data_IF_099340911903
#
_entry.id   IF_099340911903
#
_cell.length_a   1.000
_cell.length_b   1.000
_cell.length_c   1.000
_cell.angle_alpha   90.00
_cell.angle_beta   90.00
_cell.angle_gamma   90.00
#
_symmetry.space_group_name_H-M   'P 1'
#
loop_
_entity.id
_entity.type
_entity.pdbx_description
1 polymer ?
#
# COMPACT_ATOMS: atom_id res chain seq x y z
N UNK A 1 72.87 58.97 -3.97
CA UNK A 1 73.07 57.29 -3.50
C UNK A 1 71.36 57.08 -3.76
N UNK A 2 71.56 56.45 -5.24
CA UNK A 2 69.54 56.41 -5.90
C UNK A 2 69.79 54.70 -5.82
N UNK A 3 68.80 54.46 -4.98
CA UNK A 3 68.43 53.04 -4.47
C UNK A 3 66.94 52.75 -5.21
N UNK A 4 67.19 52.30 -6.52
CA UNK A 4 66.14 51.87 -7.46
C UNK A 4 65.06 50.57 -7.05
N UNK A 5 64.46 50.55 -6.68
CA UNK A 5 63.40 49.22 -5.66
C UNK A 5 62.20 49.13 -7.41
N UNK A 6 62.91 48.00 -7.56
CA UNK A 6 62.00 47.19 -8.94
C UNK A 6 60.82 45.98 -8.17
N UNK A 7 59.53 46.67 -8.53
CA UNK A 7 58.40 46.01 -8.08
C UNK A 7 57.76 44.85 -9.23
N UNK A 8 58.21 43.46 -9.07
CA UNK A 8 57.56 42.67 -9.73
C UNK A 8 56.46 41.59 -8.64
N UNK A 9 55.48 42.45 -9.38
CA UNK A 9 53.96 41.65 -8.56
C UNK A 9 53.66 40.79 -9.39
N UNK A 10 54.40 39.38 -8.69
CA UNK A 10 53.66 37.91 -9.45
C UNK A 10 52.16 38.35 -9.13
N UNK A 11 51.01 37.49 -10.52
CA UNK A 11 49.89 37.54 -10.18
C UNK A 11 49.48 36.22 -10.31
N UNK A 12 49.42 35.53 -8.75
CA UNK A 12 48.79 34.15 -9.20
C UNK A 12 47.76 34.36 -9.41
N UNK A 13 46.96 34.25 -10.56
CA UNK A 13 45.93 33.73 -10.98
C UNK A 13 45.48 32.20 -10.34
N UNK A 14 44.68 31.94 -8.98
CA UNK A 14 44.15 30.65 -8.81
C UNK A 14 43.24 30.67 -9.43
N UNK A 15 42.94 29.29 -9.86
CA UNK A 15 42.06 28.34 -11.04
C UNK A 15 41.24 28.14 -9.96
N UNK A 16 40.51 28.54 -9.26
CA UNK A 16 39.28 28.14 -9.00
C UNK A 16 38.50 26.96 -9.53
N UNK A 17 38.74 25.86 -9.14
CA UNK A 17 37.68 24.80 -10.01
C UNK A 17 36.46 24.48 -9.42
N UNK A 18 35.50 24.68 -9.57
CA UNK A 18 34.11 25.00 -9.79
C UNK A 18 33.69 23.56 -10.01
N UNK A 19 33.72 23.03 -8.87
CA UNK A 19 32.78 21.19 -8.20
C UNK A 19 31.50 21.54 -8.59
N UNK A 20 30.99 20.89 -9.84
CA UNK A 20 30.07 21.07 -10.08
C UNK A 20 29.21 19.65 -9.16
N UNK A 21 28.87 19.97 -8.08
CA UNK A 21 27.85 19.35 -7.39
C UNK A 21 26.30 18.89 -8.09
N UNK A 22 26.47 17.30 -8.74
CA UNK A 22 25.70 17.26 -9.54
C UNK A 22 24.72 16.68 -8.26
N UNK A 23 23.39 17.08 -7.37
CA UNK A 23 22.49 16.41 -6.95
C UNK A 23 21.92 15.31 -7.96
N UNK A 24 22.22 14.22 -7.38
CA UNK A 24 21.15 13.06 -7.49
C UNK A 24 19.50 13.77 -7.89
N UNK A 25 19.20 13.88 -9.16
CA UNK A 25 17.83 13.97 -9.22
C UNK A 25 16.90 12.99 -8.24
N UNK A 26 16.04 13.81 -7.70
CA UNK A 26 15.31 12.87 -6.79
C UNK A 26 14.25 12.19 -7.66
N UNK A 27 14.66 10.62 -7.69
CA UNK A 27 13.77 10.32 -8.37
C UNK A 27 12.06 10.68 -7.89
N UNK A 28 11.26 11.05 -9.45
CA UNK A 28 9.73 11.02 -8.46
C UNK A 28 9.12 10.05 -7.96
N UNK A 29 8.68 9.95 -7.03
CA UNK A 29 7.80 9.20 -5.56
C UNK A 29 6.75 8.42 -6.92
N UNK A 30 7.25 6.64 -6.95
CA UNK A 30 6.81 6.12 -7.80
C UNK A 30 5.17 5.85 -6.77
N UNK A 31 4.20 6.18 -7.50
CA UNK A 31 2.91 6.12 -6.89
C UNK A 31 1.66 4.36 -6.88
N UNK A 32 2.92 3.88 -8.25
CA UNK A 32 2.38 2.83 -8.89
C UNK A 32 3.01 1.63 -7.95
N UNK A 33 4.21 1.65 -7.41
CA UNK A 33 4.84 0.73 -6.42
C UNK A 33 4.08 0.12 -5.51
N UNK A 34 3.45 -1.63 -5.56
CA UNK A 34 2.86 -1.89 -4.55
C UNK A 34 3.01 -1.43 -3.03
N UNK A 35 2.01 -1.91 -1.93
CA UNK A 35 2.21 -2.30 -0.65
C UNK A 35 3.62 -2.45 -0.04
N UNK A 36 3.93 -1.51 0.68
CA UNK A 36 5.21 -1.61 1.17
C UNK A 36 5.41 -2.07 2.87
N UNK A 37 6.19 -2.36 3.55
CA UNK A 37 6.12 -2.72 4.98
C UNK A 37 6.36 -1.73 5.51
N UNK A 38 5.14 -1.12 6.43
CA UNK A 38 5.27 0.24 7.22
C UNK A 38 4.39 0.97 6.55
N UNK A 39 4.13 0.97 5.48
CA UNK A 39 2.41 2.08 4.82
C UNK A 39 1.79 1.65 5.67
N UNK A 40 1.17 2.42 5.59
CA UNK A 40 -0.58 3.16 6.45
C UNK A 40 -1.33 2.55 5.76
N UNK A 41 -2.56 3.02 5.85
CA UNK A 41 -3.64 3.27 5.02
C UNK A 41 -4.73 4.10 4.71
N UNK A 42 -5.28 4.95 3.68
CA UNK A 42 -6.12 5.74 4.41
C UNK A 42 -7.15 5.42 2.93
N UNK A 43 -8.69 6.39 3.33
CA UNK A 43 -9.71 5.44 2.66
C UNK A 43 -9.34 6.27 0.94
N UNK A 44 -10.24 5.58 -0.22
CA UNK A 44 -10.07 5.60 -1.28
C UNK A 44 -10.60 7.25 -1.16
N UNK A 45 -11.81 7.55 -0.60
CA UNK A 45 -12.84 8.44 -0.47
C UNK A 45 -12.05 9.99 0.40
N UNK A 46 -10.98 9.97 0.91
CA UNK A 46 -10.03 10.89 1.46
C UNK A 46 -8.61 10.17 1.58
N UNK A 47 -7.94 10.07 0.09
CA UNK A 47 -6.45 9.99 0.19
C UNK A 47 -5.75 10.91 0.58
N UNK A 48 -5.82 12.24 1.13
CA UNK A 48 -5.29 13.50 1.75
C UNK A 48 -5.42 13.19 3.41
N UNK A 49 -6.30 12.21 3.80
CA UNK A 49 -6.50 12.24 5.34
C UNK A 49 -5.36 11.32 6.14
N UNK A 50 -5.37 11.44 7.24
CA UNK A 50 -4.80 10.34 7.91
C UNK A 50 -4.74 9.29 7.96
N UNK A 51 -3.89 8.19 8.08
CA UNK A 51 -3.38 6.70 8.17
C UNK A 51 -4.96 6.48 9.23
N UNK A 52 -5.00 5.57 8.60
CA UNK A 52 -6.50 4.55 9.39
C UNK A 52 -6.10 4.08 10.79
N UNK A 53 -6.66 4.38 11.54
CA UNK A 53 -6.54 3.57 13.02
C UNK A 53 -7.45 2.76 13.17
N UNK A 54 -6.96 1.15 13.47
CA UNK A 54 -7.89 0.21 14.39
C UNK A 54 -9.19 0.46 14.65
N UNK A 55 -8.97 1.47 15.75
CA UNK A 55 -10.43 1.98 16.31
C UNK A 55 -11.60 2.19 15.05
N UNK A 56 -11.26 2.80 13.92
CA UNK A 56 -12.31 2.94 12.55
C UNK A 56 -12.62 1.72 12.20
N UNK A 57 -12.03 0.71 12.24
CA UNK A 57 -12.18 -0.48 11.51
C UNK A 57 -13.23 -1.57 12.13
N UNK A 58 -14.51 -0.97 12.33
CA UNK A 58 -15.79 -1.90 13.36
C UNK A 58 -15.77 -3.05 13.07
N UNK A 59 -15.93 -4.23 13.63
CA UNK A 59 -16.68 -5.36 13.72
C UNK A 59 -17.97 -5.44 12.95
N UNK A 60 -18.52 -6.23 11.97
CA UNK A 60 -19.22 -6.34 11.31
C UNK A 60 -20.00 -5.30 10.25
N UNK A 61 -19.00 -4.11 10.12
CA UNK A 61 -19.15 -2.90 9.48
C UNK A 61 -18.87 -3.23 8.03
N UNK A 62 -19.21 -2.80 7.09
CA UNK A 62 -18.75 -3.03 5.64
C UNK A 62 -17.27 -2.52 5.49
N UNK A 63 -16.19 -3.27 4.67
CA UNK A 63 -14.91 -2.98 4.28
C UNK A 63 -14.60 -1.73 4.35
N UNK A 64 -13.43 -1.56 4.72
CA UNK A 64 -13.27 0.34 4.29
C UNK A 64 -12.12 -0.07 3.05
N UNK A 65 -12.79 0.75 1.35
CA UNK A 65 -12.01 0.05 0.25
C UNK A 65 -10.78 1.62 0.60
N UNK A 66 -9.25 1.43 0.73
CA UNK A 66 -7.97 1.88 1.20
C UNK A 66 -7.20 1.85 -0.05
N UNK A 67 -6.19 2.68 -0.17
CA UNK A 67 -5.33 3.18 -0.43
C UNK A 67 -4.01 2.76 0.66
N UNK A 68 -2.82 2.12 0.04
CA UNK A 68 -1.40 2.32 1.04
C UNK A 68 -1.02 3.86 0.98
N UNK A 69 0.03 3.90 2.27
CA UNK A 69 0.81 5.34 2.12
C UNK A 69 1.92 5.21 2.73
N UNK A 70 2.53 5.81 2.28
CA UNK A 70 3.70 5.94 2.69
C UNK A 70 3.63 6.67 4.33
N UNK A 71 4.44 6.28 5.23
CA UNK A 71 3.79 7.34 6.76
C UNK A 71 4.70 8.84 6.76
N UNK A 72 6.50 8.06 5.85
CA UNK A 72 7.24 8.97 6.23
C UNK A 72 7.56 9.97 4.94
N UNK A 73 7.14 9.59 3.85
CA UNK A 73 6.96 10.57 2.84
C UNK A 73 5.73 10.87 2.30
N UNK A 74 4.92 10.32 2.92
CA UNK A 74 2.95 10.63 2.85
C UNK A 74 2.75 10.86 1.69
N UNK A 75 2.97 9.51 0.72
CA UNK A 75 2.98 9.11 -0.52
C UNK A 75 2.25 8.43 -0.11
N UNK A 76 0.89 8.47 -1.16
CA UNK A 76 -0.25 7.50 -1.63
C UNK A 76 -0.01 6.59 -2.18
N UNK A 77 -0.15 5.28 -2.80
CA UNK A 77 0.14 4.23 -3.50
C UNK A 77 -0.70 3.95 -4.52
N UNK A 78 -1.67 5.10 -5.10
CA UNK A 78 -2.87 5.21 -5.37
C UNK A 78 -2.46 5.30 -7.61
N UNK A 79 -1.03 4.85 -7.75
CA UNK A 79 -1.15 4.48 -9.08
C UNK A 79 -1.38 3.87 -9.75
N UNK A 80 -1.92 2.44 -8.92
CA UNK A 80 -1.96 1.41 -9.47
C UNK A 80 -3.32 0.66 -9.06
N UNK A 81 -4.32 0.19 -10.05
CA UNK A 81 -5.52 -0.46 -9.10
C UNK A 81 -5.32 -1.47 -8.70
N UNK A 82 -4.07 -2.15 -8.70
CA UNK A 82 -3.70 -3.30 -7.65
C UNK A 82 -3.34 -2.79 -6.71
N UNK A 83 -3.31 -1.75 -5.96
CA UNK A 83 -2.93 -1.40 -4.61
C UNK A 83 -3.91 -1.21 -4.09
N UNK A 84 -5.13 -1.56 -4.42
CA UNK A 84 -6.78 -1.38 -3.65
C UNK A 84 -6.58 -2.28 -2.57
N UNK A 85 -7.03 -2.06 -1.32
CA UNK A 85 -7.32 -2.85 -0.28
C UNK A 85 -8.30 -2.85 0.13
N UNK A 86 -8.89 -3.83 0.97
CA UNK A 86 -10.34 -4.30 1.80
C UNK A 86 -9.48 -4.41 3.13
N UNK A 87 -9.76 -3.60 3.99
CA UNK A 87 -9.87 -3.79 5.28
C UNK A 87 -10.97 -4.03 6.33
N UNK A 88 -11.19 -4.83 7.30
CA UNK A 88 -12.06 -4.99 7.79
C UNK A 88 -11.68 -5.90 9.53
N UNK A 89 -12.66 -5.98 9.71
CA UNK A 89 -12.01 -6.53 11.60
C UNK A 89 -13.28 -7.62 11.65
N UNK A 90 -12.60 -9.15 11.51
CA UNK A 90 -13.27 -10.32 12.01
C UNK A 90 -13.12 -10.41 13.16
N UNK A 91 -13.32 -11.75 13.62
CA UNK A 91 -13.51 -12.72 15.32
C UNK A 91 -12.71 -13.77 14.72
N UNK A 92 -11.35 -13.75 15.54
CA UNK A 92 -10.17 -14.90 15.20
C UNK A 92 -11.34 -16.03 16.11
N UNK A 93 -11.87 -17.26 15.69
CA UNK A 93 -12.29 -17.99 16.09
C UNK A 93 -11.70 -18.78 16.46
N UNK A 94 -10.18 -18.85 15.94
CA UNK A 94 -8.96 -20.02 16.36
C UNK A 94 -8.34 -19.51 17.74
N UNK A 95 -8.96 -19.14 18.73
CA UNK A 95 -8.72 -18.75 19.98
C UNK A 95 -9.26 -18.45 20.99
N UNK A 96 -9.35 -18.62 21.91
CA UNK A 96 -10.22 -19.48 23.15
C UNK A 96 -11.10 -17.77 23.20
N UNK A 97 -10.08 -16.87 23.47
CA UNK A 97 -10.87 -15.79 23.60
C UNK A 97 -11.27 -14.68 22.42
N UNK A 98 -12.26 -14.81 21.96
CA UNK A 98 -12.85 -14.12 20.54
C UNK A 98 -12.42 -12.72 20.43
N UNK A 99 -10.46 -13.30 20.18
CA UNK A 99 -10.27 -11.76 19.56
C UNK A 99 -10.32 -11.06 18.21
N UNK A 100 -10.67 -10.39 18.03
CA UNK A 100 -10.83 -9.27 17.07
C UNK A 100 -9.59 -8.25 16.36
N UNK A 101 -9.46 -9.39 15.10
CA UNK A 101 -8.55 -8.74 14.52
C UNK A 101 -8.87 -8.23 13.38
N UNK A 102 -8.02 -6.72 12.56
CA UNK A 102 -7.68 -6.34 11.40
C UNK A 102 -7.30 -7.39 10.26
N UNK A 103 -8.09 -7.69 9.54
CA UNK A 103 -7.41 -8.36 7.82
C UNK A 103 -7.49 -7.58 7.13
N UNK A 104 -7.18 -7.64 5.85
CA UNK A 104 -6.71 -6.97 4.35
C UNK A 104 -6.65 -7.83 3.75
N UNK A 105 -7.45 -7.38 2.65
CA UNK A 105 -7.51 -7.93 1.25
C UNK A 105 -7.03 -7.54 -0.12
N UNK A 106 -6.92 -8.27 -1.16
CA UNK A 106 -6.81 -7.25 -2.29
C UNK A 106 -8.08 -6.90 -2.58
N UNK A 107 -8.35 -5.55 -3.09
CA UNK A 107 -9.86 -5.48 -3.43
C UNK A 107 -10.30 -5.87 -5.05
N UNK A 108 -9.08 -6.17 -5.41
CA UNK A 108 -9.08 -6.77 -6.99
C UNK A 108 -9.74 -8.46 -6.92
N UNK A 109 -11.02 -8.95 -8.01
CA UNK A 109 -11.49 -10.33 -7.83
C UNK A 109 -10.17 -10.92 -8.82
N UNK A 110 -9.90 -12.53 -8.07
CA UNK A 110 -8.94 -13.13 -8.61
C UNK A 110 -9.61 -13.80 -10.05
N UNK A 111 -11.13 -13.18 -10.68
CA UNK A 111 -12.01 -14.45 -11.54
C UNK A 111 -11.23 -13.40 -13.07
N UNK A 112 -11.69 -11.89 -13.03
CA UNK A 112 -11.49 -11.08 -14.10
C UNK A 112 -11.29 -9.78 -13.87
N UNK A 113 -10.48 -9.61 -13.08
CA UNK A 113 -10.06 -8.15 -12.21
C UNK A 113 -10.86 -7.09 -11.52
N UNK A 114 -12.00 -7.73 -11.61
CA UNK A 114 -13.19 -6.48 -11.25
C UNK A 114 -12.83 -6.37 -9.79
N UNK A 115 -13.57 -5.45 -9.40
CA UNK A 115 -13.55 -4.72 -7.97
C UNK A 115 -14.49 -5.56 -6.96
N UNK A 116 -13.76 -6.02 -6.12
CA UNK A 116 -14.92 -6.62 -4.99
C UNK A 116 -15.27 -5.99 -3.62
N UNK A 117 -15.93 -5.15 -4.28
CA UNK A 117 -16.98 -3.85 -3.77
C UNK A 117 -17.85 -4.34 -2.27
N UNK A 118 -18.70 -5.03 -2.63
CA UNK A 118 -20.00 -5.53 -2.12
C UNK A 118 -20.04 -6.41 -0.40
N UNK A 119 -20.18 -5.90 0.52
CA UNK A 119 -20.62 -6.64 1.23
C UNK A 119 -21.90 -7.13 2.13
N UNK A 120 -21.59 -8.45 2.43
CA UNK A 120 -22.78 -9.07 2.47
C UNK A 120 -22.80 -9.42 4.10
N UNK A 121 -23.88 -8.40 4.76
CA UNK A 121 -23.67 -8.26 6.01
C UNK A 121 -24.49 -9.63 6.88
N UNK A 122 -25.41 -10.20 6.38
CA UNK A 122 -26.20 -11.47 7.07
C UNK A 122 -25.08 -12.61 6.74
N UNK A 123 -24.26 -13.06 6.07
CA UNK A 123 -23.08 -13.50 5.88
C UNK A 123 -21.77 -13.52 6.31
N UNK A 124 -21.52 -12.00 5.98
CA UNK A 124 -20.01 -11.45 6.66
C UNK A 124 -19.36 -11.85 5.50
N UNK A 125 -19.76 -11.87 4.08
CA UNK A 125 -19.12 -11.94 3.58
C UNK A 125 -18.70 -11.21 2.16
N UNK A 126 -17.50 -11.00 1.64
CA UNK A 126 -17.20 -9.84 0.50
C UNK A 126 -17.65 -10.36 -0.88
N UNK A 127 -18.32 -9.79 -1.79
CA UNK A 127 -18.69 -10.04 -2.97
C UNK A 127 -18.17 -9.39 -3.94
N UNK A 128 -18.19 -9.81 -4.90
CA UNK A 128 -17.51 -9.26 -6.56
C UNK A 128 -18.82 -9.25 -7.37
N UNK A 129 -19.48 -8.01 -7.78
CA UNK A 129 -20.33 -7.86 -8.74
C UNK A 129 -20.22 -7.80 -9.93
N UNK A 130 -19.45 -8.37 -10.45
CA UNK A 130 -19.10 -8.05 -11.51
C UNK A 130 -19.33 -9.74 -12.12
N UNK A 131 -19.28 -11.01 -11.43
CA UNK A 131 -19.49 -12.21 -11.56
C UNK A 131 -20.52 -13.04 -11.05
N UNK A 132 -20.28 -12.60 -9.41
CA UNK A 132 -20.86 -12.94 -7.92
C UNK A 132 -20.29 -13.84 -7.55
N UNK A 133 -18.65 -13.88 -7.78
CA UNK A 133 -18.07 -14.49 -6.60
C UNK A 133 -18.09 -13.83 -5.63
N UNK A 134 -17.94 -15.11 -4.21
CA UNK A 134 -18.59 -14.68 -3.31
C UNK A 134 -17.09 -14.92 -2.19
N UNK A 135 -16.23 -14.05 -1.44
CA UNK A 135 -15.34 -15.19 -0.36
C UNK A 135 -15.35 -14.37 1.10
N UNK A 136 -14.76 -15.70 1.83
CA UNK A 136 -14.99 -15.76 3.44
C UNK A 136 -13.60 -15.15 4.08
N UNK A 137 -13.95 -14.18 4.60
CA UNK A 137 -12.71 -13.00 5.14
C UNK A 137 -12.11 -13.78 6.29
N UNK A 138 -12.76 -14.59 6.97
CA UNK A 138 -12.82 -15.27 8.47
C UNK A 138 -11.68 -16.38 8.31
N UNK A 139 -11.81 -16.99 6.86
CA UNK A 139 -11.20 -17.92 6.42
C UNK A 139 -9.93 -17.41 5.33
N UNK A 140 -9.48 -16.78 5.60
CA UNK A 140 -8.13 -15.58 4.67
C UNK A 140 -8.83 -15.48 3.37
N UNK A 141 -9.63 -15.10 2.76
CA UNK A 141 -10.19 -14.81 1.97
C UNK A 141 -10.60 -15.96 0.97
N UNK A 142 -11.02 -17.03 1.30
CA UNK A 142 -11.44 -17.95 0.69
C UNK A 142 -12.35 -17.93 -0.08
N UNK A 143 -12.81 -18.60 -1.55
CA UNK A 143 -13.97 -18.61 -2.34
C UNK A 143 -14.99 -19.74 -1.60
N UNK A 144 -16.12 -18.92 -1.18
CA UNK A 144 -17.08 -20.12 -0.88
C UNK A 144 -18.48 -19.74 -1.61
N UNK A 145 -18.23 -18.85 -2.83
CA UNK A 145 -19.42 -19.17 -4.28
C UNK A 145 -18.88 -18.27 -5.38
N UNK A 146 -19.19 -18.48 -6.81
CA UNK A 146 -18.48 -17.86 -8.01
C UNK A 146 -17.71 -18.74 -8.36
N UNK A 147 -17.43 -18.15 -9.59
CA UNK A 147 -16.23 -18.19 -10.72
C UNK A 147 -14.77 -18.25 -10.50
N UNK A 148 -14.43 -17.43 -9.28
CA UNK A 148 -13.22 -17.14 -9.17
C UNK A 148 -12.48 -18.20 -8.85
N UNK A 149 -11.20 -18.69 -9.30
CA UNK A 149 -10.58 -19.61 -9.53
C UNK A 149 -9.70 -19.92 -8.07
N UNK A 150 -9.62 -18.70 -7.30
CA UNK A 150 -8.48 -18.78 -6.25
C UNK A 150 -9.02 -17.79 -4.80
N UNK A 151 -8.54 -18.09 -3.57
CA UNK A 151 -8.87 -16.88 -2.70
C UNK A 151 -8.34 -15.42 -3.02
N UNK A 152 -8.83 -14.62 -2.13
CA UNK A 152 -8.39 -13.28 -2.29
C UNK A 152 -6.84 -13.28 -1.78
N UNK A 153 -5.97 -12.33 -2.45
CA UNK A 153 -4.74 -12.29 -1.70
C UNK A 153 -4.56 -11.66 -0.51
N UNK A 154 -4.51 -12.45 0.55
CA UNK A 154 -3.89 -11.32 1.47
C UNK A 154 -2.63 -10.40 1.85
N UNK A 155 -3.27 -9.36 2.14
CA UNK A 155 -2.22 -8.49 2.66
C UNK A 155 -1.95 -8.26 4.29
N UNK A 156 -0.63 -8.75 4.66
CA UNK A 156 -0.52 -9.17 5.94
C UNK A 156 -0.37 -7.80 6.91
N UNK A 157 -1.16 -7.83 7.58
CA UNK A 157 -1.13 -6.30 8.53
C UNK A 157 -0.57 -6.44 9.79
N UNK A 158 -0.24 -5.35 10.42
CA UNK A 158 -0.31 -5.38 11.75
C UNK A 158 -0.79 -3.93 12.45
N UNK A 159 -1.25 -3.45 13.89
CA UNK A 159 -1.08 -2.47 14.48
C UNK A 159 0.22 -1.76 15.20
N UNK A 160 0.17 -1.01 14.67
CA UNK A 160 1.47 0.24 15.35
C UNK A 160 1.18 1.35 16.16
N UNK A 161 1.27 1.73 16.74
CA UNK A 161 0.68 3.07 17.83
C UNK A 161 -0.85 2.88 17.49
N UNK A 162 -1.43 2.06 17.52
CA UNK A 162 -3.04 2.18 17.09
C UNK A 162 -3.28 2.26 15.72
N UNK A 163 -2.34 2.48 14.55
CA UNK A 163 -2.47 2.58 13.55
C UNK A 163 -2.42 1.64 12.36
N UNK A 164 -2.92 0.61 11.50
CA UNK A 164 -2.89 -0.22 10.80
C UNK A 164 -2.03 -0.43 9.63
N UNK A 165 -0.96 -0.70 10.03
CA UNK A 165 0.30 -0.55 9.41
C UNK A 165 0.49 -2.36 8.25
N UNK A 166 1.08 -2.02 7.37
CA UNK A 166 1.31 -3.45 5.73
C UNK A 166 2.43 -3.48 7.09
N UNK A 167 2.17 -5.30 7.15
CA UNK A 167 3.63 -6.15 7.43
C UNK A 167 4.15 -7.03 6.62
N UNK A 168 4.01 -6.72 5.53
CA UNK A 168 4.41 -7.96 4.54
C UNK A 168 3.92 -7.70 3.02
N UNK A 169 4.53 -8.36 1.92
CA UNK A 169 3.74 -8.45 0.50
C UNK A 169 2.15 -8.89 0.47
N UNK A 170 1.50 -8.93 -0.10
CA UNK A 170 0.25 -9.80 -0.60
C UNK A 170 0.69 -11.42 -1.03
N UNK A 171 -0.24 -11.91 -0.37
CA UNK A 171 0.21 -13.77 -0.15
C UNK A 171 -0.12 -14.37 -1.92
N UNK A 172 -0.27 -13.55 -2.88
CA UNK A 172 -0.44 -13.85 -4.37
C UNK A 172 -0.11 -12.60 -5.36
N UNK A 173 -0.21 -12.40 -5.90
CA UNK A 173 -0.30 -11.14 -7.01
C UNK A 173 -2.20 -10.94 -6.85
N UNK A 174 -2.02 -9.78 -7.06
CA UNK A 174 -3.79 -9.18 -6.89
C UNK A 174 -4.26 -9.06 -8.38
N UNK A 175 -5.65 -9.73 -8.60
CA UNK A 175 -6.34 -9.66 -10.00
C UNK A 175 -5.51 -10.62 -10.96
N UNK A 176 -5.03 -12.19 -9.92
CA UNK A 176 -3.80 -12.79 -11.21
C UNK A 176 -4.62 -13.86 -11.21
N UNK A 177 -4.51 -13.60 -12.72
CA UNK A 177 -4.94 -14.74 -13.72
C UNK A 177 -3.43 -15.42 -13.69
N UNK A 178 -3.88 -17.18 -14.08
CA UNK A 178 -2.62 -18.02 -14.26
C UNK A 178 -2.19 -17.47 -15.95
N UNK A 179 -1.35 -16.80 -16.26
CA UNK A 179 -1.08 -16.68 -17.73
C UNK A 179 -1.47 -17.69 -18.48
N UNK A 180 -2.60 -17.10 -19.39
CA UNK A 180 -2.98 -18.01 -20.93
C UNK A 180 -1.24 -19.03 -21.21
N UNK A 181 -0.93 -19.86 -20.92
CA UNK A 181 -0.12 -20.56 -21.93
C UNK A 181 -1.29 -20.58 -23.04
N UNK A 182 -0.35 -19.63 -24.13
CA UNK A 182 -0.90 -20.33 -25.94
C UNK A 182 0.12 -20.89 -26.32
#
# INVERSE_FOLDING_TARGET
>A
MNVIVSRRAVLDLGLIAAATVTLPGAAMPDRTAGPQAGDGFVPVTDPSGSALRSEAIRRGAAPILAWPKDRQAGLVRDGARFNQVLLLRVVDESVNEQTDKVVAFSAICPHAGCLVSDWMAQTGRLHCPGHGSEYDPVRGGAVVAGPAPLPLPALPVRVVDGVVTVAGPFSARPGGHTSRTT
#
